data_IF_917803688146
#
_entry.id   IF_917803688146
#
_cell.length_a   1.000
_cell.length_b   1.000
_cell.length_c   1.000
_cell.angle_alpha   90.00
_cell.angle_beta   90.00
_cell.angle_gamma   90.00
#
_symmetry.space_group_name_H-M   'P 1'
#
loop_
_entity.id
_entity.type
_entity.pdbx_description
1 polymer ?
#
# COMPACT_ATOMS: atom_id res chain seq x y z
N UNK A 1 -8.32 1.68 -5.64
CA UNK A 1 -8.03 1.76 -7.07
C UNK A 1 -9.28 2.02 -8.25
N UNK A 2 -10.65 1.65 -8.05
CA UNK A 2 -11.83 2.03 -8.76
C UNK A 2 -12.06 3.71 -8.80
N UNK A 3 -11.84 4.23 -7.46
CA UNK A 3 -11.95 5.73 -7.67
C UNK A 3 -10.64 6.64 -8.07
N UNK A 4 -9.43 6.15 -8.16
CA UNK A 4 -8.56 6.36 -8.68
C UNK A 4 -8.38 6.30 -9.72
N UNK A 5 -8.59 5.09 -10.51
CA UNK A 5 -8.65 4.95 -12.35
C UNK A 5 -9.22 6.04 -12.84
N UNK A 6 -10.95 6.33 -11.88
CA UNK A 6 -11.70 7.34 -12.59
C UNK A 6 -11.09 8.59 -12.68
N UNK A 7 -10.25 8.59 -11.81
CA UNK A 7 -9.65 10.40 -11.18
C UNK A 7 -8.28 10.35 -12.92
N UNK A 8 -7.19 9.60 -12.62
CA UNK A 8 -6.77 9.51 -13.63
C UNK A 8 -6.71 9.21 -15.18
N UNK A 9 -8.24 9.00 -15.16
CA UNK A 9 -8.78 8.51 -16.72
C UNK A 9 -9.44 10.58 -16.88
N UNK A 10 -9.83 11.20 -15.78
CA UNK A 10 -10.54 12.29 -16.08
C UNK A 10 -9.32 13.83 -16.22
N UNK A 11 -8.18 13.09 -15.72
CA UNK A 11 -7.15 14.18 -15.71
C UNK A 11 -6.28 13.22 -17.30
N UNK A 12 -6.43 12.06 -17.70
CA UNK A 12 -5.72 12.07 -18.80
C UNK A 12 -5.68 12.89 -20.20
N UNK A 13 -4.42 13.04 -21.24
CA UNK A 13 -4.40 14.38 -22.15
C UNK A 13 -3.97 13.15 -23.07
N UNK A 14 -5.09 13.07 -23.93
CA UNK A 14 -4.93 12.29 -24.99
C UNK A 14 -4.99 11.30 -24.54
N UNK A 15 -5.44 10.28 -24.22
CA UNK A 15 -5.44 8.68 -23.98
C UNK A 15 -4.03 8.39 -22.83
N UNK A 16 -3.24 9.35 -22.29
CA UNK A 16 -2.03 9.25 -21.69
C UNK A 16 -2.79 9.78 -20.18
N UNK A 17 -1.97 9.10 -19.29
CA UNK A 17 -2.26 9.07 -17.87
C UNK A 17 -1.20 10.30 -17.36
N UNK A 18 -1.62 11.43 -17.17
CA UNK A 18 -0.59 12.35 -16.53
C UNK A 18 -0.03 12.25 -15.50
N UNK A 19 -0.46 11.70 -14.67
CA UNK A 19 -0.48 11.20 -13.22
C UNK A 19 -0.48 10.05 -12.58
N UNK A 20 0.28 9.11 -11.92
CA UNK A 20 -0.04 7.93 -11.71
C UNK A 20 -0.49 8.26 -9.75
N UNK A 21 -1.91 7.63 -9.73
CA UNK A 21 -2.27 7.28 -7.68
C UNK A 21 -2.34 5.99 -7.92
N UNK A 22 -1.61 5.32 -6.84
CA UNK A 22 -1.44 4.29 -6.68
C UNK A 22 -2.02 4.21 -5.24
N UNK A 23 -3.14 3.85 -4.89
CA UNK A 23 -4.10 3.92 -3.59
C UNK A 23 -3.29 2.62 -3.05
N UNK A 24 -3.02 2.32 -1.77
CA UNK A 24 -2.37 1.46 -0.84
C UNK A 24 -2.53 1.82 0.53
N UNK A 25 -1.87 0.84 0.87
CA UNK A 25 -2.02 1.23 2.92
C UNK A 25 -0.95 1.03 3.14
N UNK A 26 -0.45 1.58 4.98
CA UNK A 26 0.33 1.47 5.24
C UNK A 26 0.31 1.08 6.48
N UNK A 27 1.14 0.15 7.27
CA UNK A 27 0.86 -0.50 8.51
C UNK A 27 2.19 -0.63 9.26
N UNK A 28 2.12 -1.53 10.66
CA UNK A 28 3.16 -0.98 11.31
C UNK A 28 4.39 -2.37 10.58
N UNK A 29 4.36 -3.18 9.62
CA UNK A 29 4.99 -4.05 9.48
C UNK A 29 5.38 -4.23 7.54
N UNK A 30 4.58 -3.47 6.96
CA UNK A 30 4.24 -3.40 5.50
C UNK A 30 3.74 -2.06 5.02
N UNK A 31 4.00 -1.82 3.67
CA UNK A 31 3.31 -0.87 2.83
C UNK A 31 2.64 -1.71 1.14
N UNK A 32 1.46 -1.40 1.14
CA UNK A 32 0.74 -2.36 0.06
C UNK A 32 0.19 -1.33 -0.85
N UNK A 33 0.20 -1.73 -2.15
CA UNK A 33 -0.60 -0.98 -3.31
C UNK A 33 -1.63 -1.83 -4.00
N UNK A 34 -2.59 -1.13 -3.96
CA UNK A 34 -3.64 -1.96 -4.87
C UNK A 34 -3.45 -1.61 -6.40
N UNK A 35 -3.83 -2.99 -7.66
CA UNK A 35 -3.18 -2.77 -8.73
C UNK A 35 -4.47 -3.71 -9.73
N UNK A 36 -4.77 -3.32 -10.35
CA UNK A 36 -5.91 -4.25 -11.71
C UNK A 36 -4.91 -4.94 -12.18
N UNK A 37 -3.22 -5.37 -12.21
CA UNK A 37 -2.83 -6.35 -12.55
C UNK A 37 -2.08 -7.74 -11.36
N UNK A 38 -2.80 -8.82 -11.97
CA UNK A 38 -2.60 -10.35 -11.46
C UNK A 38 -1.03 -10.63 -11.74
N UNK A 39 -0.30 -11.00 -10.51
CA UNK A 39 0.88 -11.70 -10.81
C UNK A 39 0.98 -12.34 -9.42
N UNK A 40 2.65 -13.29 -9.57
CA UNK A 40 2.62 -14.58 -8.36
C UNK A 40 2.44 -14.11 -7.12
N UNK A 41 2.86 -12.65 -6.53
CA UNK A 41 3.16 -12.29 -5.50
C UNK A 41 1.52 -11.52 -5.09
N UNK A 42 0.63 -11.43 -5.94
CA UNK A 42 -0.40 -10.01 -5.65
C UNK A 42 -1.15 -11.02 -4.86
N UNK A 43 -1.76 -10.43 -3.78
CA UNK A 43 -3.21 -10.80 -3.11
C UNK A 43 -4.52 -10.86 -3.88
N UNK A 44 -5.33 -11.40 -4.33
CA UNK A 44 -6.89 -10.72 -4.50
C UNK A 44 -7.61 -10.63 -3.39
N UNK A 45 -7.72 -9.09 -3.40
CA UNK A 45 -8.28 -8.58 -2.65
C UNK A 45 -10.40 -8.60 -2.73
N UNK A 46 -10.90 -7.99 -4.02
CA UNK A 46 -12.23 -8.51 -4.60
C UNK A 46 -11.91 -7.59 -5.78
N UNK A 47 -12.82 -7.53 -6.62
CA UNK A 47 -13.15 -6.56 -8.27
C UNK A 47 -12.78 -6.53 -9.01
N UNK A 48 -11.58 -7.65 -9.02
CA UNK A 48 -10.04 -7.32 -10.23
C UNK A 48 -8.93 -6.73 -9.63
N UNK A 49 -9.16 -5.97 -8.19
CA UNK A 49 -7.86 -5.51 -7.75
C UNK A 49 -6.90 -6.65 -6.39
N UNK A 50 -6.04 -6.36 -6.81
CA UNK A 50 -5.34 -7.05 -5.97
C UNK A 50 -3.98 -6.31 -4.94
N UNK A 51 -3.60 -6.78 -3.56
CA UNK A 51 -2.82 -6.38 -3.18
C UNK A 51 -0.89 -6.44 -3.55
N UNK A 52 -0.41 -5.65 -3.93
CA UNK A 52 0.83 -5.89 -4.04
C UNK A 52 1.37 -5.21 -2.99
N UNK A 53 2.14 -6.31 -2.72
CA UNK A 53 3.28 -6.18 -1.07
C UNK A 53 4.60 -5.45 -1.28
N UNK A 54 4.71 -4.11 -1.62
CA UNK A 54 5.36 -3.47 -2.37
C UNK A 54 6.69 -3.21 -1.45
N UNK A 55 6.73 -3.15 -0.46
CA UNK A 55 7.51 -2.95 0.75
C UNK A 55 7.44 -3.68 1.93
N UNK A 56 8.09 -4.15 2.64
CA UNK A 56 7.76 -4.57 4.29
C UNK A 56 8.90 -4.28 5.41
N UNK A 57 8.69 -4.09 6.39
CA UNK A 57 9.25 -2.97 7.33
C UNK A 57 9.85 -4.31 7.93
N UNK A 58 11.25 -4.09 8.15
CA UNK A 58 12.49 -5.13 9.16
C UNK A 58 13.63 -4.64 9.27
N UNK A 59 14.14 -4.91 10.50
CA UNK A 59 15.23 -4.42 10.83
C UNK A 59 15.59 -2.66 11.21
N UNK A 60 14.35 -1.86 11.65
CA UNK A 60 14.24 -0.71 11.41
C UNK A 60 14.22 0.37 9.80
N UNK A 61 13.72 -0.61 8.89
CA UNK A 61 13.48 0.11 7.92
C UNK A 61 13.12 -0.85 7.11
N UNK A 62 12.42 0.56 5.62
CA UNK A 62 11.49 -0.31 4.69
C UNK A 62 12.37 -0.98 3.37
N UNK A 63 12.35 -2.29 3.00
CA UNK A 63 12.68 -3.24 1.82
C UNK A 63 11.87 -3.37 1.23
N UNK A 64 11.99 -2.74 -0.33
CA UNK A 64 10.96 -2.80 -1.33
C UNK A 64 11.31 -4.32 -1.42
N UNK A 65 10.17 -4.94 -2.09
CA UNK A 65 9.94 -6.20 -2.97
C UNK A 65 11.27 -6.03 -3.95
N UNK A 66 11.16 -7.50 -4.51
CA UNK A 66 11.52 -7.83 -5.80
C UNK A 66 11.01 -6.85 -7.07
N UNK A 67 10.00 -7.19 -7.29
CA UNK A 67 8.69 -6.32 -7.85
C UNK A 67 8.72 -4.56 -7.60
N UNK A 68 9.08 -4.58 -7.18
CA UNK A 68 8.70 -3.23 -5.98
C UNK A 68 9.48 -1.84 -7.62
N UNK A 69 8.81 -0.52 -7.91
CA UNK A 69 8.70 -0.12 -8.35
C UNK A 69 10.71 0.49 -8.60
N UNK A 70 11.03 1.05 -9.65
CA UNK A 70 12.79 1.53 -9.31
C UNK A 70 12.74 2.68 -8.39
N UNK A 71 11.41 3.51 -8.95
CA UNK A 71 11.07 5.24 -7.46
C UNK A 71 11.34 4.42 -6.38
N UNK A 72 10.53 3.32 -6.39
CA UNK A 72 10.18 3.19 -4.86
C UNK A 72 11.35 2.76 -3.77
N UNK A 73 12.41 2.17 -4.93
CA UNK A 73 14.35 1.86 -4.10
C UNK A 73 14.75 3.45 -3.46
N UNK A 74 14.51 4.19 -4.13
CA UNK A 74 14.95 5.07 -3.74
C UNK A 74 14.93 5.82 -2.26
N UNK A 75 16.10 6.16 -1.68
CA UNK A 75 16.22 6.27 -0.33
C UNK A 75 15.52 7.48 -0.06
N UNK A 76 14.99 8.40 -0.60
CA UNK A 76 14.40 9.41 0.18
C UNK A 76 12.87 8.76 -0.20
N UNK A 77 12.18 8.19 -0.81
CA UNK A 77 10.81 7.65 -0.49
C UNK A 77 10.77 6.46 0.71
N UNK A 78 12.25 5.62 0.69
CA UNK A 78 12.12 4.83 2.03
C UNK A 78 12.02 5.44 3.13
N UNK A 79 12.56 6.72 2.97
CA UNK A 79 12.82 7.60 4.44
C UNK A 79 11.27 8.25 4.54
N UNK A 80 10.45 7.88 3.18
CA UNK A 80 9.36 9.11 2.95
C UNK A 80 8.33 8.19 3.95
N UNK A 81 8.16 6.94 3.77
CA UNK A 81 7.62 6.42 4.20
C UNK A 81 7.87 5.40 5.80
N UNK A 82 8.69 5.82 6.28
CA UNK A 82 9.45 5.62 6.88
C UNK A 82 8.37 6.47 8.39
N UNK A 83 8.64 7.68 7.86
CA UNK A 83 7.77 8.83 8.43
C UNK A 83 6.23 8.80 8.52
N UNK A 84 5.94 8.23 7.61
CA UNK A 84 4.45 7.91 7.60
C UNK A 84 4.19 6.84 8.65
N UNK A 85 5.58 5.93 8.44
CA UNK A 85 4.87 4.75 9.56
C UNK A 85 4.82 5.10 10.73
N UNK A 86 6.27 6.02 11.44
CA UNK A 86 5.90 6.27 12.39
C UNK A 86 4.49 7.78 13.32
N UNK A 87 4.24 8.42 12.50
CA UNK A 87 2.73 9.23 12.24
C UNK A 87 1.59 7.63 12.56
N UNK A 88 1.80 6.98 11.60
CA UNK A 88 0.54 5.89 12.35
C UNK A 88 0.79 5.01 13.51
N UNK A 89 2.09 4.33 13.63
CA UNK A 89 2.34 3.82 15.00
C UNK A 89 2.22 4.98 16.20
N UNK A 90 2.22 6.11 16.41
CA UNK A 90 1.69 7.27 17.63
C UNK A 90 0.00 7.39 17.26
N UNK A 91 -0.48 7.40 16.22
CA UNK A 91 -2.27 6.95 16.61
C UNK A 91 -2.37 5.97 16.92
N UNK A 92 -1.81 4.58 16.70
CA UNK A 92 -2.09 3.32 17.01
C UNK A 92 -1.86 3.96 18.61
N UNK A 93 -1.47 4.46 18.93
CA UNK A 93 -1.30 4.32 20.71
C UNK A 93 -2.07 5.35 21.39
N UNK A 94 -2.26 6.14 20.66
CA UNK A 94 -3.57 7.00 20.81
C UNK A 94 -5.30 6.44 20.68
N UNK A 95 -5.39 5.52 19.75
CA UNK A 95 -6.40 4.65 19.71
C UNK A 95 -7.08 3.89 20.81
N UNK A 96 -8.55 4.38 21.29
CA UNK A 96 -8.85 3.39 22.18
C UNK A 96 -8.71 1.78 21.61
N UNK A 97 -8.91 1.17 22.66
CA UNK A 97 -8.97 -0.59 22.81
C UNK A 97 -10.14 -0.50 22.22
N UNK A 98 -11.40 -0.17 22.28
CA UNK A 98 -12.53 -1.20 22.49
C UNK A 98 -13.39 -1.62 20.85
N UNK A 99 -12.65 -1.90 19.81
CA UNK A 99 -13.03 -2.04 18.45
C UNK A 99 -12.59 -3.07 18.40
N UNK A 100 -11.85 -3.71 18.97
CA UNK A 100 -11.25 -4.74 18.26
C UNK A 100 -11.74 -6.06 18.35
N UNK A 101 -12.71 -6.60 18.77
CA UNK A 101 -13.53 -7.79 18.62
C UNK A 101 -14.25 -8.81 17.66
N UNK A 102 -13.58 -8.14 16.42
CA UNK A 102 -14.39 -8.80 14.87
C UNK A 102 -13.05 -9.48 14.08
N UNK A 103 -12.25 -10.26 14.38
CA UNK A 103 -11.92 -11.13 13.14
C UNK A 103 -11.44 -12.35 13.92
N UNK A 104 -12.81 -12.86 13.75
CA UNK A 104 -12.76 -14.82 13.90
C UNK A 104 -12.84 -14.81 12.44
N UNK A 105 -12.01 -15.77 12.08
CA UNK A 105 -11.48 -17.03 10.60
C UNK A 105 -10.29 -16.34 10.36
N UNK A 106 -9.43 -17.59 9.95
CA UNK A 106 -9.38 -19.09 10.35
C UNK A 106 -8.22 -19.68 11.00
N UNK A 107 -8.98 -20.44 11.73
CA UNK A 107 -8.20 -21.48 12.47
C UNK A 107 -8.33 -22.49 11.64
N UNK A 108 -7.34 -23.31 11.30
CA UNK A 108 -7.04 -25.18 11.18
C UNK A 108 -7.21 -25.50 12.56
#
# INVERSE_FOLDING_TARGET
KLATNKLEEEFSDSGNRTVNIDPGYVNAAKMVLATTKDYDHRLYLERGIFGDLHMRFRQGNYHPSDWAYPDYRQSAVIAFFRNIREIYLTQLKDWPAEDSDTLQVITS
#
